data_IF_147880518041
#
_entry.id   IF_147880518041
#
_cell.length_a   1.000
_cell.length_b   1.000
_cell.length_c   1.000
_cell.angle_alpha   90.00
_cell.angle_beta   90.00
_cell.angle_gamma   90.00
#
_symmetry.space_group_name_H-M   'P 1'
#
loop_
_entity.id
_entity.type
_entity.pdbx_description
1 polymer ?
#
# COMPACT_ATOMS: atom_id res chain seq x y z
N UNK A 1 -5.34 -31.56 -39.54
CA UNK A 1 -4.55 -31.65 -38.81
C UNK A 1 -3.58 -30.36 -38.72
N UNK A 2 -3.43 -30.47 -37.24
CA UNK A 2 -2.79 -29.85 -36.24
C UNK A 2 -2.45 -28.39 -36.33
N UNK A 3 -3.16 -27.88 -35.48
CA UNK A 3 -3.01 -26.57 -34.79
C UNK A 3 -1.63 -26.15 -33.47
N UNK A 4 -1.08 -25.33 -33.85
CA UNK A 4 -0.44 -24.68 -32.98
C UNK A 4 -0.63 -23.18 -33.20
N UNK A 5 -1.03 -22.42 -32.00
CA UNK A 5 -1.00 -22.25 -30.51
C UNK A 5 0.08 -21.78 -29.82
N UNK A 6 -0.38 -20.34 -29.78
CA UNK A 6 0.84 -19.92 -28.67
C UNK A 6 1.80 -18.95 -28.82
N UNK A 7 1.88 -17.43 -28.78
CA UNK A 7 0.97 -16.52 -26.97
C UNK A 7 0.48 -15.24 -28.12
N UNK A 8 -0.94 -14.77 -26.46
CA UNK A 8 -1.51 -13.85 -27.14
C UNK A 8 -0.28 -12.60 -25.96
N UNK A 9 -0.72 -11.32 -26.31
CA UNK A 9 -0.60 -10.22 -25.14
C UNK A 9 -0.89 -8.79 -26.51
N UNK A 10 -2.50 -9.10 -25.65
CA UNK A 10 -3.27 -7.34 -26.53
C UNK A 10 -2.79 -6.44 -25.28
N UNK A 11 -2.26 -5.14 -25.96
CA UNK A 11 -3.12 -3.73 -26.02
C UNK A 11 -2.74 -3.05 -24.01
N UNK A 12 -2.85 -1.78 -24.84
CA UNK A 12 -3.28 -1.01 -24.00
C UNK A 12 -2.25 0.27 -22.75
N UNK A 13 -1.66 0.75 -23.46
CA UNK A 13 -0.81 1.51 -22.43
C UNK A 13 -1.98 2.71 -22.63
N UNK A 14 -2.61 2.59 -21.36
CA UNK A 14 -3.34 3.69 -20.80
C UNK A 14 -2.83 4.38 -19.58
N UNK A 15 -2.56 5.55 -20.28
CA UNK A 15 -1.78 6.66 -19.73
C UNK A 15 -2.79 7.05 -18.06
N UNK A 16 -2.58 6.84 -17.31
CA UNK A 16 -3.41 7.21 -16.14
C UNK A 16 -3.33 8.97 -16.02
N UNK A 17 -4.46 9.91 -15.88
CA UNK A 17 -3.91 11.50 -15.55
C UNK A 17 -3.43 11.74 -14.10
N UNK A 18 -2.59 12.60 -14.03
CA UNK A 18 -1.71 13.31 -12.86
C UNK A 18 -3.38 14.35 -12.42
N UNK A 19 -3.63 13.98 -11.49
CA UNK A 19 -4.72 14.81 -11.05
C UNK A 19 -3.58 15.95 -9.98
N UNK A 20 -4.08 16.91 -10.48
CA UNK A 20 -3.38 18.68 -10.28
C UNK A 20 -3.03 18.39 -8.76
N UNK A 21 -2.21 19.53 -8.56
CA UNK A 21 -1.81 19.95 -7.04
C UNK A 21 -3.06 20.67 -6.57
N UNK A 22 -3.44 20.35 -5.68
CA UNK A 22 -4.17 21.38 -4.52
C UNK A 22 -4.12 21.21 -3.09
N UNK A 23 -3.26 22.19 -2.58
CA UNK A 23 -3.06 22.55 -1.56
C UNK A 23 -4.54 23.11 -1.05
N UNK A 24 -4.97 22.40 -0.63
CA UNK A 24 -6.02 22.62 0.18
C UNK A 24 -5.57 22.36 1.94
N UNK A 25 -5.84 23.78 2.55
CA UNK A 25 -5.37 23.60 4.26
C UNK A 25 -6.81 23.33 4.56
N UNK A 26 -6.89 21.62 5.17
CA UNK A 26 -8.14 21.47 5.67
C UNK A 26 -8.63 21.03 6.61
N UNK A 27 -9.40 21.82 7.99
CA UNK A 27 -9.44 22.29 9.10
C UNK A 27 -8.82 20.74 9.45
N UNK A 28 -8.63 20.18 10.93
CA UNK A 28 -8.48 18.98 11.37
C UNK A 28 -9.87 18.00 11.20
N UNK A 29 -10.53 17.53 10.49
CA UNK A 29 -11.34 16.45 10.27
C UNK A 29 -10.96 15.50 11.24
N UNK A 30 -12.25 15.26 12.06
CA UNK A 30 -11.89 13.76 13.14
C UNK A 30 -12.08 12.75 12.16
N UNK A 31 -11.06 12.19 11.66
CA UNK A 31 -11.68 10.83 10.78
C UNK A 31 -11.22 10.06 11.68
N UNK A 32 -12.16 9.06 11.51
CA UNK A 32 -11.76 7.50 12.16
C UNK A 32 -10.88 6.28 11.93
N UNK A 33 -9.95 6.05 12.69
CA UNK A 33 -9.32 5.85 12.17
C UNK A 33 -8.67 4.25 12.86
N UNK A 34 -8.27 3.22 12.78
CA UNK A 34 -7.87 2.31 14.03
C UNK A 34 -6.36 2.20 13.65
N UNK A 35 -5.64 2.15 15.36
CA UNK A 35 -4.40 2.58 15.36
C UNK A 35 -4.06 0.54 16.03
N UNK A 36 -2.50 0.31 14.91
CA UNK A 36 -2.12 -0.76 15.45
C UNK A 36 -0.76 -0.63 15.71
N UNK A 37 -0.32 -1.16 16.93
CA UNK A 37 1.43 -0.73 17.17
C UNK A 37 2.07 -2.44 16.65
N UNK A 38 3.12 -2.27 15.99
CA UNK A 38 4.06 -3.26 15.40
C UNK A 38 5.20 -3.64 15.89
N UNK A 39 6.12 -4.53 16.77
CA UNK A 39 7.34 -4.27 17.21
C UNK A 39 8.06 -5.61 16.83
N UNK A 40 9.41 -5.34 16.35
CA UNK A 40 10.34 -6.65 15.50
C UNK A 40 11.56 -6.35 15.68
N UNK A 41 11.92 -6.96 16.86
CA UNK A 41 13.32 -6.72 17.58
C UNK A 41 13.87 -5.20 18.27
N UNK A 42 14.64 -4.47 17.67
CA UNK A 42 14.15 -2.94 18.25
C UNK A 42 13.80 -2.19 17.26
N UNK A 43 13.13 -2.54 16.03
CA UNK A 43 12.07 -1.66 15.49
C UNK A 43 10.48 -1.94 16.08
N UNK A 44 10.12 -0.54 15.81
CA UNK A 44 8.82 -0.14 15.93
C UNK A 44 8.10 0.55 14.98
N UNK A 45 6.97 0.02 14.73
CA UNK A 45 6.17 0.12 13.85
C UNK A 45 4.63 0.63 14.48
N UNK A 46 4.37 2.33 14.15
CA UNK A 46 2.79 2.63 14.49
C UNK A 46 1.94 2.60 13.04
N UNK A 47 1.20 1.89 13.19
CA UNK A 47 0.03 2.18 11.86
C UNK A 47 -1.10 2.29 11.93
N UNK A 48 -1.66 3.42 11.38
CA UNK A 48 -2.81 3.63 11.03
C UNK A 48 -3.85 3.18 10.07
N UNK A 49 -4.55 2.61 10.37
CA UNK A 49 -6.04 1.93 9.03
C UNK A 49 -7.36 3.26 8.68
N UNK A 50 -7.27 3.77 8.34
CA UNK A 50 -8.29 3.91 7.54
C UNK A 50 -9.54 3.67 6.44
N UNK A 51 -10.41 3.07 7.15
CA UNK A 51 -11.83 2.60 6.19
C UNK A 51 -11.94 3.14 4.90
N UNK A 52 -12.25 2.83 3.91
CA UNK A 52 -12.58 3.63 2.63
C UNK A 52 -12.13 4.23 1.84
N UNK A 53 -10.48 4.08 1.96
CA UNK A 53 -9.57 4.84 1.24
C UNK A 53 -9.28 4.05 -0.43
N UNK A 54 -7.84 4.39 -0.96
CA UNK A 54 -7.24 4.33 -2.18
C UNK A 54 -6.46 2.77 -2.19
N UNK A 55 -6.77 2.32 -1.12
CA UNK A 55 -5.68 1.02 -1.38
C UNK A 55 -4.44 1.52 -1.47
N UNK A 56 -3.59 2.43 -0.50
CA UNK A 56 -2.72 3.00 -0.42
C UNK A 56 -1.83 2.58 0.91
N UNK A 57 -0.80 1.95 0.62
CA UNK A 57 -0.09 2.20 1.42
C UNK A 57 1.53 2.50 1.76
N UNK A 58 1.52 3.51 2.36
CA UNK A 58 2.58 4.29 2.78
C UNK A 58 3.25 3.83 4.12
N UNK A 59 5.05 4.21 4.04
CA UNK A 59 5.84 3.71 5.19
C UNK A 59 6.70 5.04 5.24
N UNK A 60 6.23 5.81 6.17
CA UNK A 60 7.46 7.10 6.37
C UNK A 60 7.43 7.91 5.30
N UNK A 61 5.68 7.99 4.55
CA UNK A 61 5.30 8.74 3.56
C UNK A 61 5.95 8.55 2.11
N UNK A 62 6.74 7.32 1.92
CA UNK A 62 7.24 6.64 1.05
C UNK A 62 6.16 5.52 1.05
N UNK A 63 6.16 4.94 -0.60
CA UNK A 63 5.19 3.70 -1.03
C UNK A 63 6.46 2.64 -0.55
N UNK A 64 5.74 1.59 0.25
CA UNK A 64 5.98 -0.02 0.90
C UNK A 64 6.81 0.02 -0.42
N UNK A 65 6.64 -0.12 -1.54
CA UNK A 65 7.28 -0.96 -3.16
C UNK A 65 8.80 -0.33 -2.68
N UNK A 66 8.57 0.97 -2.26
CA UNK A 66 10.41 1.87 -2.47
C UNK A 66 11.24 1.79 -1.41
N UNK A 67 10.00 1.68 -0.44
CA UNK A 67 10.53 1.35 1.18
C UNK A 67 11.25 -0.05 1.72
N UNK A 68 10.55 -0.68 0.52
CA UNK A 68 11.19 -2.33 0.92
C UNK A 68 11.79 -2.55 -0.49
N UNK A 69 13.11 -2.45 -0.39
CA UNK A 69 14.09 -2.85 -1.77
C UNK A 69 13.71 -4.60 -2.23
N UNK A 70 13.73 -4.93 -1.48
CA UNK A 70 13.91 -6.73 -1.21
C UNK A 70 12.63 -7.17 -1.26
N UNK A 71 12.30 -8.49 -2.88
CA UNK A 71 11.11 -8.94 -3.01
C UNK A 71 10.61 -9.48 -1.57
N UNK A 72 11.54 -10.27 -0.49
CA UNK A 72 10.91 -10.97 0.59
C UNK A 72 10.44 -10.16 1.52
N UNK A 73 10.43 -9.13 1.89
CA UNK A 73 10.21 -7.79 2.58
C UNK A 73 8.84 -7.04 2.17
N UNK A 74 8.74 -7.02 0.68
CA UNK A 74 7.60 -7.05 0.18
C UNK A 74 6.23 -7.84 0.25
N UNK A 75 7.11 -8.95 0.04
CA UNK A 75 5.62 -10.53 0.66
C UNK A 75 5.56 -10.18 1.78
N UNK A 76 6.53 -10.09 2.94
CA UNK A 76 6.19 -10.57 3.90
C UNK A 76 5.02 -9.38 4.45
N UNK A 77 5.15 -8.23 3.90
CA UNK A 77 4.33 -6.92 4.28
C UNK A 77 2.79 -7.16 3.54
N UNK A 78 3.05 -7.67 2.26
CA UNK A 78 1.33 -8.09 1.86
C UNK A 78 0.61 -9.10 2.35
N UNK A 79 1.70 -9.99 2.85
CA UNK A 79 0.99 -11.40 3.67
C UNK A 79 0.14 -11.19 4.01
N UNK A 80 -0.20 -10.32 5.37
CA UNK A 80 -0.76 -10.28 6.49
C UNK A 80 -2.47 -9.40 5.45
N UNK A 81 -2.31 -8.52 4.50
CA UNK A 81 -3.36 -8.00 4.01
C UNK A 81 -4.12 -9.01 2.56
N UNK A 82 -3.35 -10.11 2.19
CA UNK A 82 -3.67 -10.99 1.18
C UNK A 82 -4.84 -12.25 1.99
N UNK A 83 -4.20 -12.47 3.79
CA UNK A 83 -4.83 -13.29 4.20
C UNK A 83 -6.40 -12.95 4.71
N UNK A 84 -6.48 -11.27 5.27
CA UNK A 84 -7.37 -11.02 5.54
C UNK A 84 -8.55 -10.89 4.48
N UNK A 85 -8.47 -10.88 2.97
CA UNK A 85 -8.99 -10.70 1.84
C UNK A 85 -10.25 -9.76 2.12
N UNK A 86 -9.64 -8.24 2.80
CA UNK A 86 -10.98 -7.41 3.16
C UNK A 86 -11.82 -6.98 1.64
N UNK A 87 -12.89 -6.72 1.71
CA UNK A 87 -13.77 -6.26 0.19
C UNK A 87 -13.55 -4.44 0.24
N UNK A 88 -13.13 -3.76 1.10
CA UNK A 88 -12.91 -2.35 1.51
C UNK A 88 -11.93 -1.89 1.14
N UNK A 89 -11.88 -1.05 0.55
CA UNK A 89 -10.73 0.19 -0.38
C UNK A 89 -9.89 -0.05 1.27
N UNK A 90 -8.78 0.25 1.67
CA UNK A 90 -7.78 0.44 2.72
C UNK A 90 -6.74 1.86 2.50
N UNK A 91 -6.84 2.65 3.39
CA UNK A 91 -5.82 3.41 3.42
C UNK A 91 -4.61 3.20 5.01
N UNK A 92 -3.51 2.67 4.41
CA UNK A 92 -2.98 2.87 5.42
C UNK A 92 -1.39 3.51 5.23
N UNK A 93 -1.18 4.17 6.58
CA UNK A 93 0.20 4.85 6.79
C UNK A 93 0.49 4.18 7.90
N UNK A 94 2.04 4.21 7.91
CA UNK A 94 3.03 3.53 8.91
C UNK A 94 3.68 4.37 9.36
N UNK A 95 4.52 4.54 10.55
CA UNK A 95 5.59 5.36 11.17
C UNK A 95 6.47 4.25 11.68
N UNK A 96 7.53 4.12 11.27
CA UNK A 96 8.39 3.06 11.39
C UNK A 96 9.65 3.35 11.91
N UNK A 97 10.49 3.91 13.10
CA UNK A 97 11.31 3.89 13.73
C UNK A 97 11.95 2.96 14.16
N UNK A 98 13.24 3.70 14.33
CA UNK A 98 14.40 2.04 14.80
C UNK A 98 14.74 0.82 13.91
N UNK A 99 15.50 0.31 14.33
CA UNK A 99 15.89 -1.31 13.97
C UNK A 99 16.57 -1.48 12.90
N UNK A 100 17.02 -1.88 12.18
CA UNK A 100 17.80 -2.55 10.87
C UNK A 100 17.86 -4.09 10.75
#
# INVERSE_FOLDING_TARGET
>A
MTVKEKAKLKTIVKKKPMKKVVTEVVAPTIVKFFEGVGRRKTAIARVRLFPGGEDKFLINKKDFKQYFSTLALQRMAESSLLKIKYPDSLTIEAIVSGGG
#
